data_IF_466278073697
#
_entry.id   IF_466278073697
#
_cell.length_a   1.000
_cell.length_b   1.000
_cell.length_c   1.000
_cell.angle_alpha   90.00
_cell.angle_beta   90.00
_cell.angle_gamma   90.00
#
_symmetry.space_group_name_H-M   'P 1'
#
loop_
_entity.id
_entity.type
_entity.pdbx_description
1 polymer ?
#
# COMPACT_ATOMS: atom_id res chain seq x y z
N UNK A 1 3.20 -23.27 4.46
CA UNK A 1 3.85 -23.21 3.03
C UNK A 1 2.19 -23.98 1.68
N UNK A 2 1.33 -23.85 2.86
CA UNK A 2 0.26 -24.40 2.20
C UNK A 2 -0.76 -23.56 1.68
N UNK A 3 -0.75 -22.45 2.81
CA UNK A 3 -1.60 -20.85 2.37
C UNK A 3 -1.13 -20.03 1.52
N UNK A 4 0.58 -19.49 1.13
CA UNK A 4 1.05 -19.08 0.95
C UNK A 4 0.88 -19.33 -0.65
N UNK A 5 1.00 -20.80 -1.29
CA UNK A 5 0.33 -20.74 -2.48
C UNK A 5 -1.03 -21.19 -2.85
N UNK A 6 -1.89 -20.57 -2.23
CA UNK A 6 -3.21 -20.37 -1.83
C UNK A 6 -3.71 -19.17 -2.22
N UNK A 7 -2.69 -18.39 -1.75
CA UNK A 7 -2.97 -16.68 -1.75
C UNK A 7 -2.61 -16.26 -3.36
N UNK A 8 -1.15 -16.83 -3.57
CA UNK A 8 -0.74 -16.84 -5.17
C UNK A 8 -1.76 -16.75 -6.45
N UNK A 9 -2.56 -18.15 -6.00
CA UNK A 9 -3.68 -18.88 -6.79
C UNK A 9 -5.20 -17.92 -7.06
N UNK A 10 -5.30 -17.19 -6.23
CA UNK A 10 -6.19 -16.43 -5.45
C UNK A 10 -5.89 -15.29 -6.29
N UNK A 11 -4.84 -14.37 -6.07
CA UNK A 11 -4.76 -13.05 -6.61
C UNK A 11 -4.24 -13.33 -8.22
N UNK A 12 -3.86 -14.50 -8.47
CA UNK A 12 -3.77 -14.50 -9.95
C UNK A 12 -5.39 -14.69 -10.71
N UNK A 13 -6.38 -15.17 -9.90
CA UNK A 13 -7.34 -15.83 -10.68
C UNK A 13 -7.98 -14.49 -10.91
N UNK A 14 -8.16 -13.69 -9.32
CA UNK A 14 -8.53 -12.10 -9.03
C UNK A 14 -8.24 -11.78 -10.25
N UNK A 15 -6.86 -11.36 -10.68
CA UNK A 15 -6.41 -10.62 -11.90
C UNK A 15 -6.88 -11.49 -12.72
N UNK A 16 -7.20 -12.26 -13.53
CA UNK A 16 -7.92 -12.97 -14.70
C UNK A 16 -9.27 -12.62 -14.48
N UNK A 17 -9.85 -12.56 -13.65
CA UNK A 17 -11.07 -12.08 -13.58
C UNK A 17 -11.79 -11.23 -14.02
N UNK A 18 -13.02 -11.36 -14.45
CA UNK A 18 -13.71 -10.20 -14.87
C UNK A 18 -13.61 -8.88 -14.14
N UNK A 19 -12.67 -8.43 -14.23
CA UNK A 19 -11.97 -6.79 -13.04
C UNK A 19 -11.68 -6.26 -14.52
N UNK A 20 -12.87 -4.44 -14.94
CA UNK A 20 -12.29 -4.16 -15.69
C UNK A 20 -10.96 -3.70 -15.27
N UNK A 21 -10.22 -3.53 -16.69
CA UNK A 21 -9.13 -2.85 -16.55
C UNK A 21 -8.92 -1.61 -17.35
N UNK A 22 -7.86 -0.74 -16.90
CA UNK A 22 -7.62 0.44 -17.96
C UNK A 22 -5.85 0.38 -18.01
N UNK A 23 -5.85 0.99 -19.20
CA UNK A 23 -4.25 1.10 -19.21
C UNK A 23 -3.77 2.06 -18.03
N UNK A 24 -2.35 0.92 -17.50
CA UNK A 24 -1.73 0.81 -16.63
C UNK A 24 -0.85 2.61 -16.71
N UNK A 25 -0.59 3.11 -18.16
CA UNK A 25 0.10 4.29 -18.40
C UNK A 25 -0.61 5.62 -18.42
N UNK A 26 -1.94 5.43 -18.37
CA UNK A 26 -3.23 6.52 -17.65
C UNK A 26 -3.46 6.71 -16.13
N UNK A 27 -3.31 5.61 -15.28
CA UNK A 27 -3.42 5.71 -14.30
C UNK A 27 -1.63 6.44 -13.92
N UNK A 28 -0.64 6.00 -14.29
CA UNK A 28 0.58 6.27 -13.79
C UNK A 28 0.55 7.84 -14.32
N UNK A 29 0.45 8.51 -15.57
CA UNK A 29 0.74 9.88 -15.55
C UNK A 29 -0.36 10.56 -14.76
N UNK A 30 -1.74 10.14 -14.97
CA UNK A 30 -2.90 11.21 -14.12
C UNK A 30 -2.37 11.05 -12.69
N UNK A 31 -1.79 10.05 -12.17
CA UNK A 31 -1.06 10.22 -10.63
C UNK A 31 0.19 11.02 -10.70
N UNK A 32 0.77 10.90 -11.83
CA UNK A 32 2.34 12.15 -11.94
C UNK A 32 1.47 13.57 -11.72
N UNK A 33 0.50 13.85 -12.62
CA UNK A 33 0.09 14.82 -13.00
C UNK A 33 -0.35 15.46 -11.53
N UNK A 34 -1.32 14.58 -10.93
CA UNK A 34 -1.78 14.81 -9.34
C UNK A 34 -0.53 15.06 -8.45
N UNK A 35 0.73 14.58 -8.46
CA UNK A 35 1.61 14.85 -7.55
C UNK A 35 2.28 16.66 -7.82
N UNK A 36 2.43 16.47 -9.33
CA UNK A 36 3.00 17.67 -9.50
C UNK A 36 2.33 18.91 -9.33
N UNK A 37 0.80 18.78 -9.42
CA UNK A 37 -0.04 19.58 -8.79
C UNK A 37 -0.36 19.92 -7.28
N UNK A 38 0.10 19.30 -7.08
CA UNK A 38 0.43 18.89 -5.37
C UNK A 38 1.42 20.02 -4.73
N UNK A 39 2.87 19.45 -5.53
CA UNK A 39 3.82 20.46 -5.11
C UNK A 39 3.77 21.92 -5.50
N UNK A 40 3.28 21.84 -6.72
CA UNK A 40 2.73 23.86 -7.24
C UNK A 40 2.21 24.28 -6.08
N UNK A 41 0.81 23.79 -5.52
CA UNK A 41 0.04 24.19 -4.87
C UNK A 41 0.17 24.28 -3.29
N UNK A 42 1.21 23.80 -2.68
CA UNK A 42 1.35 23.25 -0.96
C UNK A 42 3.22 24.14 -1.17
N UNK A 43 3.87 24.41 -2.26
CA UNK A 43 5.14 24.27 -2.00
C UNK A 43 5.99 23.49 -1.12
N UNK A 44 5.34 22.77 -0.16
CA UNK A 44 6.41 21.97 0.58
C UNK A 44 5.90 20.50 0.69
N UNK A 45 6.53 19.76 0.25
CA UNK A 45 6.86 18.42 0.42
C UNK A 45 6.23 17.42 1.24
N UNK A 46 6.61 18.27 2.85
CA UNK A 46 6.12 17.06 3.92
C UNK A 46 4.46 17.40 3.99
N UNK A 47 3.79 18.54 3.54
CA UNK A 47 2.68 18.74 3.62
C UNK A 47 1.91 17.83 2.33
N UNK A 48 2.53 17.79 1.11
CA UNK A 48 2.38 16.68 0.05
C UNK A 48 2.44 15.40 0.28
N UNK A 49 3.22 14.86 1.31
CA UNK A 49 3.21 13.82 1.81
C UNK A 49 1.92 13.31 2.45
N UNK A 50 1.51 14.24 3.45
CA UNK A 50 0.22 14.19 4.74
C UNK A 50 -1.33 13.94 3.34
N UNK A 51 -0.95 15.09 2.27
CA UNK A 51 -1.95 14.83 1.58
C UNK A 51 -2.30 13.57 0.60
N UNK A 52 -1.04 13.24 0.01
CA UNK A 52 -1.22 11.55 -0.65
C UNK A 52 -1.77 10.64 0.52
N UNK A 53 -0.88 10.82 1.58
CA UNK A 53 -1.63 9.59 2.76
C UNK A 53 -3.14 9.97 3.09
N UNK A 54 -3.66 11.12 2.98
CA UNK A 54 -4.72 11.41 3.38
C UNK A 54 -5.89 10.99 2.16
N UNK A 55 -5.46 11.08 1.16
CA UNK A 55 -6.21 10.47 -0.68
C UNK A 55 -6.26 9.00 -0.11
N UNK A 56 -4.76 8.38 -0.17
CA UNK A 56 -4.77 6.93 -0.20
C UNK A 56 -5.67 6.42 0.97
N UNK A 57 -5.61 7.43 2.45
CA UNK A 57 -6.61 6.13 3.24
C UNK A 57 -7.99 6.69 2.80
N UNK A 58 -8.66 7.88 2.15
CA UNK A 58 -9.64 7.71 1.85
C UNK A 58 -10.48 6.80 0.81
N UNK A 59 -8.97 6.13 -0.38
CA UNK A 59 -9.18 5.52 -1.46
C UNK A 59 -9.58 3.89 -0.50
N UNK A 60 -8.66 3.55 0.31
CA UNK A 60 -8.33 2.47 0.74
C UNK A 60 -9.37 1.97 1.82
N UNK A 61 -9.90 2.93 1.98
CA UNK A 61 -11.45 2.49 3.56
C UNK A 61 -12.72 2.29 2.06
N UNK A 62 -12.46 2.40 0.97
CA UNK A 62 -13.92 2.35 -0.05
C UNK A 62 -13.45 0.91 -0.68
N UNK A 63 -12.30 0.51 -1.12
CA UNK A 63 -11.64 -0.53 -1.80
C UNK A 63 -11.36 -1.72 -1.27
N UNK A 64 -11.37 -1.65 0.55
CA UNK A 64 -11.15 -2.91 1.33
C UNK A 64 -12.90 -3.31 1.13
N UNK A 65 -14.13 -3.11 0.93
CA UNK A 65 -15.44 -3.43 0.20
C UNK A 65 -15.15 -4.52 -0.58
N UNK A 66 -15.00 -3.74 -2.12
CA UNK A 66 -14.75 -4.44 -3.07
C UNK A 66 -13.75 -5.31 -3.14
N UNK A 67 -12.92 -5.39 -2.44
CA UNK A 67 -11.46 -6.25 -2.64
C UNK A 67 -11.88 -7.73 -1.72
N UNK A 68 -13.09 -7.38 -0.20
CA UNK A 68 -13.49 -8.76 0.79
C UNK A 68 -14.52 -9.32 -0.53
N UNK A 69 -15.18 -8.65 -1.23
CA UNK A 69 -16.39 -9.09 -1.98
C UNK A 69 -15.74 -10.06 -3.05
N UNK A 70 -14.68 -9.69 -3.80
CA UNK A 70 -14.39 -10.23 -4.58
C UNK A 70 -13.32 -11.56 -4.23
N UNK A 71 -12.47 -11.17 -3.45
CA UNK A 71 -11.68 -12.06 -3.03
C UNK A 71 -12.45 -13.12 -1.97
N UNK A 72 -13.38 -13.30 -1.29
CA UNK A 72 -13.97 -13.85 -0.81
C UNK A 72 -12.51 -14.68 0.86
N UNK A 73 -12.12 -13.73 0.87
CA UNK A 73 -11.45 -14.19 1.97
C UNK A 73 -11.94 -14.20 3.19
N UNK A 74 -11.14 -15.05 4.59
CA UNK A 74 -11.80 -14.82 5.73
C UNK A 74 -11.57 -13.78 6.31
N UNK A 75 -11.19 -13.38 7.44
CA UNK A 75 -10.66 -12.83 8.46
C UNK A 75 -9.26 -13.40 8.94
N UNK A 76 -8.40 -12.80 8.88
CA UNK A 76 -7.05 -12.95 8.99
C UNK A 76 -6.60 -13.03 10.38
N UNK A 77 -6.30 -14.03 11.02
CA UNK A 77 -5.91 -14.43 12.24
C UNK A 77 -4.83 -13.54 12.82
N UNK A 78 -3.60 -13.32 12.06
CA UNK A 78 -2.20 -13.18 12.32
C UNK A 78 -1.58 -12.18 11.73
N UNK A 79 -0.66 -10.95 12.16
CA UNK A 79 -0.28 -9.65 11.49
C UNK A 79 0.66 -10.60 9.97
N UNK A 80 1.26 -11.36 10.34
CA UNK A 80 1.89 -12.09 9.09
C UNK A 80 0.97 -12.72 8.06
N UNK A 81 0.28 -13.13 8.25
CA UNK A 81 -1.33 -13.33 7.27
C UNK A 81 -1.51 -12.18 6.63
N UNK A 82 -1.36 -11.00 7.02
CA UNK A 82 -2.13 -9.92 6.51
C UNK A 82 -1.12 -9.53 5.28
N UNK A 83 0.48 -9.63 5.77
CA UNK A 83 1.29 -9.25 5.23
C UNK A 83 1.37 -10.09 3.72
N UNK A 84 0.86 -11.63 3.91
CA UNK A 84 0.72 -12.50 2.70
C UNK A 84 -0.32 -11.74 1.70
N UNK A 85 -1.32 -12.07 2.67
CA UNK A 85 -2.54 -11.24 1.74
C UNK A 85 -2.47 -10.40 1.08
N UNK A 86 -2.00 -8.99 1.79
CA UNK A 86 -1.59 -7.92 1.22
C UNK A 86 -1.14 -8.03 -0.21
N UNK A 87 0.01 -8.17 -0.06
CA UNK A 87 0.98 -8.53 -1.25
C UNK A 87 0.75 -9.44 -2.60
N UNK A 88 -0.08 -10.50 -1.83
CA UNK A 88 -0.04 -11.72 -3.08
C UNK A 88 -1.71 -11.34 -3.40
N UNK A 89 -2.48 -11.72 -2.64
CA UNK A 89 -3.73 -10.99 -3.48
C UNK A 89 -4.01 -9.45 -3.68
N UNK A 90 -3.74 -8.78 -2.50
CA UNK A 90 -4.14 -7.02 -2.52
C UNK A 90 -3.39 -6.72 -4.05
N UNK A 91 -2.08 -6.77 -3.61
CA UNK A 91 -0.99 -5.42 -4.74
C UNK A 91 -1.31 -6.29 -6.38
N UNK A 92 -1.67 -7.75 -6.51
CA UNK A 92 -1.75 -8.32 -7.44
C UNK A 92 -2.94 -8.16 -8.58
N UNK A 93 -4.06 -7.70 -7.73
CA UNK A 93 -5.39 -7.58 -8.11
C UNK A 93 -5.08 -6.22 -8.42
N UNK A 94 -4.77 -5.27 -8.17
CA UNK A 94 -5.35 -3.64 -8.42
C UNK A 94 -3.82 -3.25 -9.18
N UNK A 95 -2.75 -4.11 -8.72
CA UNK A 95 -1.24 -3.21 -9.61
C UNK A 95 -0.56 -4.30 -10.57
N UNK A 96 -1.00 -5.23 -10.40
CA UNK A 96 -0.53 -6.77 -10.91
C UNK A 96 1.12 -6.67 -10.80
N UNK A 97 0.90 -6.46 -9.92
CA UNK A 97 2.99 -6.78 -9.11
C UNK A 97 2.60 -7.47 -7.36
N UNK A 98 3.81 -8.16 -7.32
CA UNK A 98 3.83 -9.20 -5.62
C UNK A 98 5.02 -8.58 -4.73
N UNK A 99 4.38 -7.98 -3.85
CA UNK A 99 5.77 -7.19 -3.34
C UNK A 99 6.49 -8.21 -2.43
N UNK A 100 7.42 -8.47 -2.00
CA UNK A 100 8.71 -9.09 -1.07
C UNK A 100 7.98 -8.39 0.33
N UNK A 101 7.43 -9.86 1.05
CA UNK A 101 7.02 -9.76 2.42
C UNK A 101 8.75 -10.14 3.39
N UNK A 102 8.56 -8.97 4.23
CA UNK A 102 9.85 -9.30 5.30
C UNK A 102 9.10 -9.08 6.51
N UNK A 103 8.75 -10.37 7.26
CA UNK A 103 8.38 -10.09 8.99
C UNK A 103 9.45 -9.32 9.45
N UNK A 104 9.53 -8.72 10.51
CA UNK A 104 9.93 -8.41 11.40
C UNK A 104 9.39 -8.24 12.94
N UNK A 105 10.05 -8.90 13.69
CA UNK A 105 9.32 -8.10 15.27
C UNK A 105 10.35 -7.21 15.61
N UNK A 106 10.03 -5.79 15.04
CA UNK A 106 10.50 -4.93 16.23
C UNK A 106 10.26 -4.46 17.65
N UNK A 107 10.78 -5.21 18.46
CA UNK A 107 10.23 -4.40 19.89
C UNK A 107 10.74 -2.99 20.29
N UNK A 108 9.82 -2.29 20.01
CA UNK A 108 9.62 -0.92 19.52
C UNK A 108 10.06 0.08 20.68
N UNK A 109 10.95 1.01 20.46
CA UNK A 109 11.31 1.61 21.86
C UNK A 109 10.27 2.15 21.98
N UNK A 110 9.83 2.28 23.35
CA UNK A 110 8.93 3.03 23.64
C UNK A 110 8.97 4.78 23.23
N UNK A 111 7.73 4.91 22.14
CA UNK A 111 7.63 6.53 22.10
C UNK A 111 6.59 7.00 23.49
N UNK A 112 7.13 8.20 23.70
CA UNK A 112 6.56 8.72 25.26
C UNK A 112 5.45 8.75 25.37
N UNK A 113 4.30 8.39 25.97
CA UNK A 113 3.14 9.11 26.62
C UNK A 113 2.37 8.19 26.92
N UNK A 114 1.96 6.75 26.78
CA UNK A 114 0.38 5.55 27.47
C UNK A 114 1.45 4.38 27.32
N UNK A 115 1.68 4.22 28.97
CA UNK A 115 1.36 2.85 29.26
C UNK A 115 1.75 1.42 29.05
N UNK A 116 3.00 0.88 29.60
CA UNK A 116 2.75 -0.21 30.02
C UNK A 116 2.79 -1.50 28.93
N UNK A 117 3.60 -2.18 28.55
CA UNK A 117 3.72 -3.43 28.04
C UNK A 117 4.95 -3.85 27.10
N UNK A 118 5.95 -4.59 27.16
CA UNK A 118 6.90 -5.05 26.75
C UNK A 118 6.49 -5.94 26.03
N UNK A 119 5.70 -5.24 24.79
CA UNK A 119 5.10 -6.55 23.71
C UNK A 119 5.98 -6.51 22.36
N UNK A 120 6.14 -7.36 22.00
CA UNK A 120 6.97 -7.22 20.48
C UNK A 120 5.56 -6.75 19.82
N UNK A 121 5.48 -5.44 19.10
CA UNK A 121 4.47 -4.95 17.98
C UNK A 121 4.79 -6.12 17.12
N UNK A 122 3.85 -7.28 16.19
CA UNK A 122 4.46 -7.57 15.09
C UNK A 122 4.56 -6.49 13.73
N UNK A 123 5.40 -6.50 13.10
CA UNK A 123 5.38 -5.67 12.05
C UNK A 123 5.79 -6.27 10.42
N UNK A 124 5.58 -5.94 9.51
CA UNK A 124 5.94 -6.25 8.27
C UNK A 124 6.56 -5.53 7.53
N UNK A 125 7.73 -5.57 6.01
CA UNK A 125 7.74 -4.93 5.56
C UNK A 125 7.53 -5.64 4.10
N UNK A 126 7.00 -4.09 3.41
CA UNK A 126 6.71 -4.74 1.90
C UNK A 126 7.52 -3.94 0.64
N UNK A 127 8.44 -4.77 0.03
CA UNK A 127 9.58 -4.61 -0.55
C UNK A 127 8.80 -4.44 -2.54
N UNK A 128 8.73 -3.44 -3.04
CA UNK A 128 8.14 -3.32 -4.31
C UNK A 128 9.53 -3.02 -4.92
N UNK A 129 9.99 -4.07 -5.73
CA UNK A 129 11.05 -4.16 -6.92
C UNK A 129 10.98 -2.99 -8.09
N UNK A 130 9.53 -3.71 -8.33
CA UNK A 130 8.77 -2.96 -9.93
C UNK A 130 8.00 -2.66 -8.71
N UNK A 131 7.67 -0.95 -9.29
CA UNK A 131 7.19 0.63 -8.87
C UNK A 131 6.15 0.76 -10.24
N UNK A 132 4.80 0.61 -9.93
CA UNK A 132 3.98 1.06 -11.55
C UNK A 132 3.85 2.45 -11.69
N UNK A 133 3.70 3.09 -10.60
CA UNK A 133 3.58 4.43 -10.50
C UNK A 133 4.96 5.29 -10.83
N UNK A 134 5.82 4.37 -10.86
CA UNK A 134 7.20 5.42 -11.03
C UNK A 134 7.96 5.45 -12.01
N UNK A 135 6.95 4.15 -13.05
CA UNK A 135 7.78 3.84 -14.62
C UNK A 135 8.39 5.13 -15.52
N UNK A 136 7.64 6.39 -15.11
CA UNK A 136 8.32 7.25 -16.14
C UNK A 136 8.62 8.34 -15.01
N UNK A 137 8.70 8.51 -14.21
CA UNK A 137 9.00 9.50 -13.02
C UNK A 137 10.53 9.57 -12.74
N UNK A 138 11.43 10.50 -12.97
CA UNK A 138 12.28 11.64 -12.73
C UNK A 138 12.18 12.27 -11.49
N UNK A 139 12.78 12.42 -10.09
CA UNK A 139 12.45 13.35 -9.00
C UNK A 139 13.07 14.03 -8.88
N UNK A 140 13.16 15.38 -9.26
CA UNK A 140 14.11 16.45 -9.12
C UNK A 140 15.27 16.36 -7.59
N UNK A 141 16.66 16.74 -7.65
CA UNK A 141 17.25 16.96 -6.54
C UNK A 141 16.57 17.57 -5.21
N UNK A 142 15.51 18.71 -5.62
CA UNK A 142 15.22 19.36 -4.85
C UNK A 142 13.90 18.34 -4.20
N UNK A 143 12.92 17.84 -4.39
CA UNK A 143 12.16 16.87 -4.19
C UNK A 143 12.82 15.51 -3.34
N UNK A 144 14.00 15.09 -3.92
CA UNK A 144 14.52 14.50 -2.94
C UNK A 144 14.97 14.33 -1.76
N UNK A 145 15.98 15.92 -1.65
CA UNK A 145 16.53 16.53 -0.65
C UNK A 145 14.97 17.30 0.51
N UNK A 146 14.15 17.47 -0.32
CA UNK A 146 12.55 17.51 0.59
C UNK A 146 12.20 16.10 1.21
N UNK A 147 12.55 15.17 0.94
CA UNK A 147 12.00 13.80 1.42
C UNK A 147 10.62 14.00 1.01
N UNK A 148 10.09 14.01 -0.41
CA UNK A 148 9.21 13.79 -1.36
C UNK A 148 9.00 11.92 -1.20
N UNK A 149 7.87 11.55 -0.85
CA UNK A 149 7.88 10.28 -0.46
C UNK A 149 6.57 10.31 -1.89
N UNK A 150 7.04 9.86 -3.44
CA UNK A 150 5.86 9.97 -4.22
C UNK A 150 5.12 9.21 -4.32
N UNK A 151 5.09 7.61 -3.67
CA UNK A 151 4.22 6.76 -3.51
C UNK A 151 3.36 6.78 -2.40
N UNK A 152 3.42 8.26 -1.70
CA UNK A 152 3.21 7.47 -0.36
C UNK A 152 1.63 7.46 -0.45
N UNK A 153 0.50 7.71 -1.70
CA UNK A 153 -0.35 7.26 -1.50
C UNK A 153 -1.00 5.65 -1.27
N UNK A 154 -0.08 5.19 -1.71
CA UNK A 154 0.32 3.45 -1.05
C UNK A 154 -0.29 3.22 0.35
N UNK A 155 0.80 3.50 1.06
CA UNK A 155 1.09 3.21 2.41
C UNK A 155 -0.58 4.20 2.77
N UNK A 156 -1.24 5.31 2.22
CA UNK A 156 -2.55 5.56 3.10
C UNK A 156 -3.74 4.52 2.33
N UNK A 157 -3.71 4.19 1.21
CA UNK A 157 -4.64 3.13 0.63
C UNK A 157 -3.72 1.86 2.20
N UNK A 158 -3.26 1.20 2.17
CA UNK A 158 -2.76 0.05 3.02
C UNK A 158 -3.22 0.34 4.69
N UNK A 159 -3.16 1.62 5.40
CA UNK A 159 -3.62 2.10 6.13
C UNK A 159 -5.54 2.21 6.29
N UNK A 160 -6.17 2.49 5.57
CA UNK A 160 -7.27 2.83 5.49
C UNK A 160 -8.20 1.56 5.05
N UNK A 161 -7.70 0.80 3.94
CA UNK A 161 -7.59 -0.54 3.84
C UNK A 161 -7.73 -1.60 5.34
N UNK A 162 -6.74 -1.48 5.90
CA UNK A 162 -6.70 -2.17 7.30
C UNK A 162 -7.53 -1.92 8.60
N UNK A 163 -7.65 -0.32 8.50
CA UNK A 163 -8.23 -0.39 9.46
C UNK A 163 -10.20 -0.32 9.49
N UNK A 164 -10.33 -0.56 8.73
CA UNK A 164 -11.85 -0.80 8.08
C UNK A 164 -11.79 -2.53 8.19
N UNK A 165 -10.94 -3.38 8.47
CA UNK A 165 -11.16 -4.37 8.91
C UNK A 165 -10.87 -4.72 10.25
N UNK A 166 -10.61 -4.15 11.13
CA UNK A 166 -10.23 -3.97 12.21
C UNK A 166 -11.43 -4.59 13.58
#
# INVERSE_FOLDING_TARGET
MSSTKQYKTIGEDLWKGRTEKINAELFTLTYGALVVQLIQDYEDYGEVNKQLDKMGYNIGTRLIEDFLARSSLGRCSDFREVGEVVAKVGFKTFLNIVPTVVHSTTSAPATNGASTGSGTTPTFNLILDENPLADFVELPDEALQGELWFSNVLCGVLRGALEMVR
#
